data_IF_036120266786
#
_entry.id   IF_036120266786
#
_cell.length_a   1.000
_cell.length_b   1.000
_cell.length_c   1.000
_cell.angle_alpha   90.00
_cell.angle_beta   90.00
_cell.angle_gamma   90.00
#
_symmetry.space_group_name_H-M   'P 1'
#
loop_
_entity.id
_entity.type
_entity.pdbx_description
1 polymer ?
#
# COMPACT_ATOMS: atom_id res chain seq x y z
N UNK A 1 13.97 0.19 1.22
CA UNK A 1 13.60 1.95 1.11
C UNK A 1 12.44 1.53 2.44
N UNK A 2 12.42 2.80 3.14
CA UNK A 2 11.42 3.11 3.93
C UNK A 2 10.66 4.39 3.29
N UNK A 3 9.20 4.20 3.48
CA UNK A 3 7.92 4.57 2.84
C UNK A 3 8.62 6.28 2.57
N UNK A 4 8.24 7.05 2.35
CA UNK A 4 7.89 8.60 2.76
C UNK A 4 6.99 8.67 3.35
N UNK A 5 6.89 9.31 4.84
CA UNK A 5 6.45 10.12 5.64
C UNK A 5 5.02 11.19 4.96
N UNK A 6 4.14 10.80 4.46
CA UNK A 6 3.34 10.86 4.25
C UNK A 6 2.85 12.59 4.87
N UNK A 7 2.47 13.60 4.32
CA UNK A 7 1.82 14.71 4.92
C UNK A 7 0.13 14.88 4.26
N UNK A 8 -0.49 15.07 5.38
CA UNK A 8 -2.21 15.02 4.99
C UNK A 8 -3.38 15.15 3.86
N UNK A 9 -2.19 15.69 3.02
CA UNK A 9 -2.72 15.97 1.43
C UNK A 9 -2.63 15.05 0.59
N UNK A 10 -1.01 14.55 0.69
CA UNK A 10 -0.22 13.35 0.16
C UNK A 10 -1.21 12.09 0.35
N UNK A 11 -1.69 11.98 2.18
CA UNK A 11 -2.45 11.10 2.30
C UNK A 11 -3.61 10.94 1.26
N UNK A 12 -4.57 11.94 0.92
CA UNK A 12 -5.56 12.08 0.21
C UNK A 12 -5.57 11.31 -1.05
N UNK A 13 -4.42 11.57 -1.80
CA UNK A 13 -3.85 11.05 -3.01
C UNK A 13 -4.04 9.67 -2.93
N UNK A 14 -2.72 9.35 -1.48
CA UNK A 14 -2.67 7.78 -1.82
C UNK A 14 -3.70 6.79 -1.66
N UNK A 15 -5.30 7.82 -0.65
CA UNK A 15 -6.51 7.19 -0.34
C UNK A 15 -6.94 7.01 -1.95
N UNK A 16 -7.40 7.96 -2.67
CA UNK A 16 -8.15 7.66 -3.82
C UNK A 16 -7.70 6.72 -4.32
N UNK A 17 -5.99 6.48 -4.96
CA UNK A 17 -5.67 5.97 -5.60
C UNK A 17 -5.73 4.33 -5.13
N UNK A 18 -6.14 3.96 -3.62
CA UNK A 18 -5.91 3.15 -3.28
C UNK A 18 -7.27 2.62 -3.58
N UNK A 19 -8.77 3.30 -3.01
CA UNK A 19 -9.70 3.29 -3.06
C UNK A 19 -10.54 2.58 -4.79
N UNK A 20 -9.78 3.64 -6.18
CA UNK A 20 -9.59 3.16 -7.05
C UNK A 20 -9.29 1.72 -7.62
N UNK A 21 -7.81 1.51 -7.58
CA UNK A 21 -7.29 0.38 -7.53
C UNK A 21 -8.26 -1.06 -7.38
N UNK A 22 -8.74 -0.78 -5.87
CA UNK A 22 -9.48 -1.61 -5.14
C UNK A 22 -10.54 -2.22 -5.72
N UNK A 23 -11.61 -0.90 -6.22
CA UNK A 23 -13.02 -0.98 -6.36
C UNK A 23 -13.08 -1.67 -7.98
N UNK A 24 -11.91 -1.19 -8.71
CA UNK A 24 -11.84 -1.16 -10.39
C UNK A 24 -11.11 -2.06 -10.96
N UNK A 25 -10.29 -2.69 -10.06
CA UNK A 25 -8.97 -3.55 -10.24
C UNK A 25 -8.30 -2.95 -11.11
N UNK A 26 -8.11 -1.53 -10.96
CA UNK A 26 -7.58 -0.58 -11.94
C UNK A 26 -5.42 -0.82 -11.86
N UNK A 27 -5.17 -1.15 -12.77
CA UNK A 27 -3.55 -1.35 -13.13
C UNK A 27 -2.73 0.43 -12.73
N UNK A 28 -1.89 0.03 -11.22
CA UNK A 28 -0.99 1.53 -10.59
C UNK A 28 -0.39 1.79 -11.96
N UNK A 29 -0.01 1.67 -12.99
CA UNK A 29 -0.16 2.51 -13.99
C UNK A 29 -1.31 3.29 -14.85
N UNK A 30 -1.85 2.73 -14.82
CA UNK A 30 -3.34 3.68 -15.21
C UNK A 30 -3.98 4.37 -14.12
N UNK A 31 -3.62 3.88 -12.86
CA UNK A 31 -4.05 5.20 -11.46
C UNK A 31 -3.14 6.45 -11.78
N UNK A 32 -1.36 5.94 -12.01
CA UNK A 32 -0.58 6.77 -12.02
C UNK A 32 -0.73 8.00 -13.46
N UNK A 33 -0.93 7.48 -14.31
CA UNK A 33 -1.31 8.18 -15.38
C UNK A 33 -2.25 8.96 -15.84
N UNK A 34 -3.45 8.51 -15.08
CA UNK A 34 -4.79 9.39 -15.24
C UNK A 34 -4.33 10.60 -14.03
N UNK A 35 -3.83 10.54 -12.71
CA UNK A 35 -3.17 11.47 -11.75
C UNK A 35 -2.78 12.72 -12.73
N UNK A 36 -1.75 12.37 -13.67
CA UNK A 36 -0.78 12.91 -14.11
C UNK A 36 -1.18 13.49 -15.05
N UNK A 37 -1.50 12.76 -16.40
CA UNK A 37 -2.44 13.27 -17.40
C UNK A 37 -3.12 15.06 -17.11
N UNK A 38 -2.60 15.51 -18.51
CA UNK A 38 -3.13 17.09 -18.37
C UNK A 38 -4.38 17.23 -18.83
N UNK A 39 -5.09 16.11 -18.74
CA UNK A 39 -6.75 16.53 -19.12
C UNK A 39 -7.64 15.36 -18.31
N UNK A 40 -8.52 15.25 -17.71
CA UNK A 40 -9.59 14.96 -17.02
C UNK A 40 -10.23 13.91 -18.03
N UNK A 41 -10.24 12.84 -17.39
CA UNK A 41 -10.83 11.30 -17.96
C UNK A 41 -12.92 11.87 -18.70
N UNK A 42 -13.07 11.94 -19.39
CA UNK A 42 -14.24 11.88 -19.12
C UNK A 42 -15.12 11.01 -18.63
N UNK A 43 -14.80 9.73 -18.25
CA UNK A 43 -15.50 8.80 -17.29
C UNK A 43 -15.50 9.55 -15.81
N UNK A 44 -14.76 9.99 -15.29
CA UNK A 44 -13.76 10.50 -14.17
C UNK A 44 -14.31 11.57 -13.85
N UNK A 45 -15.01 12.56 -14.55
CA UNK A 45 -15.32 14.16 -14.43
C UNK A 45 -16.40 14.74 -13.64
N UNK A 46 -16.63 13.82 -13.09
CA UNK A 46 -18.16 13.98 -12.26
C UNK A 46 -17.43 13.34 -10.52
N UNK A 47 -16.58 12.54 -10.61
CA UNK A 47 -15.88 11.69 -9.56
C UNK A 47 -15.21 12.64 -8.79
N UNK A 48 -15.62 13.36 -7.36
CA UNK A 48 -15.09 14.62 -6.62
C UNK A 48 -13.80 14.17 -5.94
N UNK A 49 -13.09 12.96 -5.13
CA UNK A 49 -12.25 12.63 -4.85
C UNK A 49 -11.22 12.60 -6.07
N UNK A 50 -11.54 11.84 -7.24
CA UNK A 50 -10.48 12.11 -8.09
C UNK A 50 -10.14 13.28 -8.37
N UNK A 51 -10.96 14.66 -8.49
CA UNK A 51 -10.96 15.76 -8.82
C UNK A 51 -10.02 16.73 -7.46
N UNK A 52 -10.47 16.15 -6.36
CA UNK A 52 -9.72 16.73 -5.31
C UNK A 52 -7.85 16.40 -5.14
N UNK A 53 -8.14 14.84 -5.66
CA UNK A 53 -6.69 14.54 -5.56
C UNK A 53 -5.70 14.76 -6.88
N UNK A 54 -6.54 15.09 -7.82
CA UNK A 54 -5.72 15.55 -8.91
C UNK A 54 -5.55 17.38 -9.00
N UNK A 55 -6.35 17.84 -8.19
CA UNK A 55 -6.10 19.48 -7.87
C UNK A 55 -5.33 19.85 -7.28
N UNK A 56 -5.21 18.90 -5.66
CA UNK A 56 -3.88 19.08 -4.83
C UNK A 56 -2.56 18.41 -5.55
N UNK A 57 -2.56 17.22 -6.73
CA UNK A 57 -1.50 16.93 -7.32
C UNK A 57 -0.37 18.10 -8.19
N UNK A 58 -1.57 19.12 -8.69
CA UNK A 58 -0.68 19.77 -10.17
C UNK A 58 -1.10 21.28 -8.74
N UNK A 59 -1.18 21.53 -7.68
CA UNK A 59 -0.66 22.64 -6.78
C UNK A 59 0.73 22.68 -6.11
N UNK A 60 1.18 21.49 -6.37
CA UNK A 60 2.47 21.24 -5.66
C UNK A 60 3.98 21.51 -6.57
N UNK A 61 4.85 21.24 -6.12
CA UNK A 61 6.04 21.42 -6.98
C UNK A 61 6.49 20.24 -7.25
N UNK A 62 7.39 19.69 -8.14
CA UNK A 62 7.85 17.91 -8.28
C UNK A 62 8.53 17.38 -7.26
N UNK A 63 9.03 17.68 -6.38
CA UNK A 63 9.55 16.85 -5.25
C UNK A 63 8.56 16.46 -4.55
N UNK A 64 7.53 17.37 -3.98
CA UNK A 64 6.22 16.82 -3.60
C UNK A 64 5.40 15.52 -4.08
N UNK A 65 4.97 15.78 -5.41
CA UNK A 65 4.85 15.39 -6.86
C UNK A 65 5.05 13.97 -6.70
N UNK A 66 6.85 13.70 -6.77
CA UNK A 66 7.35 12.74 -7.15
C UNK A 66 7.29 11.51 -5.45
N UNK A 67 6.94 12.39 -4.32
CA UNK A 67 6.63 11.29 -3.02
C UNK A 67 5.61 10.82 -3.19
N UNK A 68 4.57 11.72 -3.63
CA UNK A 68 3.29 10.96 -4.06
C UNK A 68 3.30 9.87 -5.14
N UNK A 69 4.19 9.84 -6.27
CA UNK A 69 4.29 9.03 -6.79
C UNK A 69 4.40 7.44 -6.47
N UNK A 70 6.00 8.00 -5.53
CA UNK A 70 6.68 6.98 -5.05
C UNK A 70 5.81 5.74 -4.14
N UNK A 71 4.47 6.98 -3.51
CA UNK A 71 3.86 6.49 -2.48
C UNK A 71 2.79 5.51 -2.58
N UNK A 72 2.69 5.97 -4.33
CA UNK A 72 1.30 5.18 -4.74
C UNK A 72 1.86 3.87 -5.45
N UNK A 73 3.23 4.19 -5.87
CA UNK A 73 4.10 2.86 -6.53
C UNK A 73 4.27 1.69 -4.98
N UNK A 74 4.57 2.16 -4.32
CA UNK A 74 5.60 1.32 -3.19
C UNK A 74 4.26 0.69 -2.46
N UNK A 75 3.17 1.36 -2.18
CA UNK A 75 1.68 0.69 -1.62
C UNK A 75 1.43 -0.36 -2.81
N UNK A 76 1.31 -0.54 -3.89
CA UNK A 76 1.11 -1.08 -4.75
C UNK A 76 1.75 -2.41 -5.07
N UNK A 77 3.42 -2.46 -4.85
CA UNK A 77 4.02 -3.17 -4.67
C UNK A 77 4.14 -3.92 -3.39
N UNK A 78 3.54 -3.89 -2.27
CA UNK A 78 3.17 -4.35 -0.82
C UNK A 78 1.99 -4.74 -0.65
N UNK A 79 1.27 -4.38 -1.70
CA UNK A 79 -0.63 -5.13 -1.96
C UNK A 79 0.16 -6.55 -2.71
N UNK A 80 0.95 -6.20 -3.58
CA UNK A 80 1.58 -7.59 -4.51
C UNK A 80 2.25 -8.33 -3.58
N UNK A 81 3.20 -8.23 -3.16
CA UNK A 81 4.27 -8.85 -2.97
C UNK A 81 4.60 -8.88 -0.48
N UNK A 82 3.78 -8.22 -0.69
CA UNK A 82 3.76 -8.46 1.24
C UNK A 82 3.36 -9.60 1.47
N UNK A 83 3.91 -10.18 2.97
CA UNK A 83 3.23 -11.24 3.18
C UNK A 83 1.71 -11.06 3.65
N UNK A 84 0.94 -12.07 2.96
CA UNK A 84 -0.95 -12.53 3.51
C UNK A 84 -0.97 -12.92 4.83
N UNK A 85 -2.24 -12.54 5.88
CA UNK A 85 -2.71 -13.23 6.75
C UNK A 85 -2.88 -15.06 6.37
N UNK A 86 -2.44 -15.65 7.33
CA UNK A 86 -2.06 -16.69 7.55
C UNK A 86 -1.34 -17.98 6.53
N UNK A 87 -0.37 -16.65 5.66
CA UNK A 87 0.83 -17.29 5.54
C UNK A 87 1.51 -17.99 6.28
N UNK A 88 2.17 -19.00 5.60
CA UNK A 88 3.59 -19.83 6.51
C UNK A 88 5.22 -18.96 5.89
N UNK A 89 5.34 -18.03 7.13
CA UNK A 89 6.33 -17.32 6.85
C UNK A 89 7.83 -17.74 7.73
N UNK A 90 8.62 -17.33 7.17
CA UNK A 90 10.49 -17.71 7.87
C UNK A 90 11.23 -16.33 7.98
N UNK A 91 12.17 -16.52 8.33
CA UNK A 91 13.63 -15.68 8.53
C UNK A 91 14.95 -16.39 8.63
N UNK A 92 14.36 -17.52 8.37
CA UNK A 92 15.61 -18.86 8.27
C UNK A 92 15.85 -18.99 10.20
N UNK A 93 15.33 -17.95 11.10
CA UNK A 93 15.50 -18.58 12.74
C UNK A 93 14.09 -18.67 13.11
N UNK A 94 13.08 -18.31 12.38
CA UNK A 94 11.62 -18.77 12.93
C UNK A 94 10.74 -19.22 11.88
N UNK A 95 9.88 -19.98 11.78
CA UNK A 95 8.78 -20.22 11.07
C UNK A 95 7.31 -20.44 11.71
N UNK A 96 6.43 -19.87 10.95
CA UNK A 96 4.92 -20.06 11.60
C UNK A 96 4.07 -19.30 10.94
N UNK A 97 2.92 -18.96 11.39
CA UNK A 97 1.79 -18.75 10.35
C UNK A 97 1.50 -16.95 10.62
N UNK A 98 1.76 -16.45 9.52
CA UNK A 98 1.38 -14.37 9.44
C UNK A 98 0.23 -14.60 9.78
N UNK A 99 0.24 -13.49 10.82
CA UNK A 99 -1.11 -13.14 11.54
C UNK A 99 -1.35 -12.11 12.57
N UNK A 100 -2.83 -11.05 12.70
CA UNK A 100 -2.47 -9.74 13.67
C UNK A 100 -1.76 -8.54 12.89
N UNK A 101 -1.63 -8.86 11.55
CA UNK A 101 -1.17 -7.33 10.90
C UNK A 101 -1.20 -6.18 11.71
N UNK A 102 -0.44 -5.93 11.86
CA UNK A 102 -0.24 -3.87 12.30
C UNK A 102 0.17 -3.62 10.64
N UNK A 103 -0.54 -3.38 9.91
CA UNK A 103 0.12 -2.15 8.48
C UNK A 103 0.75 -1.12 8.66
N UNK A 104 0.23 -0.26 9.52
CA UNK A 104 1.10 1.02 10.23
C UNK A 104 2.80 0.38 10.45
N UNK A 105 2.44 -0.14 10.87
CA UNK A 105 3.84 -0.51 12.18
C UNK A 105 4.55 -1.29 10.92
N UNK A 106 3.76 -2.11 10.02
CA UNK A 106 4.72 -2.88 9.43
C UNK A 106 5.21 -4.30 10.28
N UNK A 107 3.95 -4.67 10.64
CA UNK A 107 4.37 -5.73 12.35
C UNK A 107 3.11 -6.73 11.85
N UNK A 108 3.64 -7.92 12.21
CA UNK A 108 2.72 -9.05 12.32
C UNK A 108 2.97 -9.97 13.40
N UNK A 109 2.00 -10.40 14.08
CA UNK A 109 2.05 -11.59 15.34
C UNK A 109 2.58 -13.21 14.39
N UNK A 110 3.73 -13.60 14.99
CA UNK A 110 4.04 -15.05 14.29
C UNK A 110 3.38 -16.29 15.17
N UNK A 111 2.37 -17.10 14.35
CA UNK A 111 2.16 -18.49 14.95
C UNK A 111 2.83 -19.55 14.85
N UNK A 112 2.94 -20.69 15.75
CA UNK A 112 3.17 -21.53 15.56
C UNK A 112 2.24 -23.22 14.94
N UNK A 113 0.90 -22.06 14.90
CA UNK A 113 -0.33 -22.71 14.33
C UNK A 113 -1.22 -22.16 13.73
N UNK A 114 -1.94 -23.03 13.19
CA UNK A 114 -2.91 -22.38 12.11
C UNK A 114 -3.97 -21.87 12.81
N UNK A 115 -4.68 -22.16 14.42
CA UNK A 115 -5.84 -22.30 14.85
C UNK A 115 -5.67 -20.89 15.91
N UNK A 116 -4.23 -19.85 15.91
CA UNK A 116 -3.62 -18.70 16.93
C UNK A 116 -3.24 -19.30 18.46
N UNK A 117 -3.10 -20.49 18.54
CA UNK A 117 -3.14 -21.56 20.09
C UNK A 117 -2.03 -21.24 20.50
N UNK A 118 -1.15 -20.78 19.64
CA UNK A 118 0.45 -20.66 20.11
C UNK A 118 1.46 -19.49 19.22
N UNK A 119 1.07 -18.80 20.43
CA UNK A 119 2.06 -17.17 20.03
C UNK A 119 3.67 -17.19 19.62
N UNK A 120 4.11 -16.64 18.77
CA UNK A 120 5.42 -16.81 19.08
C UNK A 120 6.26 -15.59 19.65
N UNK A 121 5.96 -14.61 18.90
CA UNK A 121 6.05 -13.18 18.98
C UNK A 121 5.87 -11.96 17.61
N UNK A 122 5.93 -10.67 17.79
CA UNK A 122 5.84 -10.14 17.32
C UNK A 122 7.23 -9.62 16.05
N UNK A 123 6.95 -10.26 15.16
CA UNK A 123 7.75 -9.29 13.87
C UNK A 123 7.79 -8.89 12.90
N UNK A 124 8.81 -8.13 12.74
CA UNK A 124 8.47 -6.89 10.90
C UNK A 124 7.93 -7.93 9.76
N UNK A 125 7.40 -7.31 9.26
CA UNK A 125 7.11 -7.70 7.50
C UNK A 125 8.34 -8.21 6.84
N UNK A 126 8.99 -6.81 7.08
CA UNK A 126 10.23 -6.99 6.02
C UNK A 126 11.38 -7.72 6.88
N UNK A 127 11.36 -8.42 7.37
CA UNK A 127 11.90 -9.60 7.96
C UNK A 127 12.08 -10.89 7.50
N UNK A 128 10.74 -11.24 6.87
CA UNK A 128 10.05 -12.80 6.87
C UNK A 128 9.76 -12.13 5.16
N UNK A 129 10.00 -13.56 4.88
CA UNK A 129 9.32 -14.47 3.45
C UNK A 129 8.51 -15.31 2.96
N UNK A 130 7.51 -15.29 2.42
CA UNK A 130 6.66 -16.81 2.47
C UNK A 130 7.45 -17.95 1.98
N UNK A 131 7.00 -19.06 2.63
CA UNK A 131 7.73 -20.53 2.51
C UNK A 131 6.58 -20.84 0.98
N UNK A 132 7.83 -21.24 -0.02
CA UNK A 132 6.65 -22.32 -1.27
C UNK A 132 6.14 -23.34 -0.92
#
# INVERSE_FOLDING_TARGET
MQPPILDEEQEKILLWAKNWRDQEQAPTAIVIETLVSGEVLDSRKDDEEFLEARLLYFMYNSEWRNEVLLAVQLDSYRKENDIKENDIVTNDIFAGFAKEFNWQERTFGLYGSAKNDLFIGRYRIDDFYTVE
#
